data_IF_899224428683
#
_entry.id   IF_899224428683
#
_cell.length_a   1.000
_cell.length_b   1.000
_cell.length_c   1.000
_cell.angle_alpha   90.00
_cell.angle_beta   90.00
_cell.angle_gamma   90.00
#
_symmetry.space_group_name_H-M   'P 1'
#
loop_
_entity.id
_entity.type
_entity.pdbx_description
1 polymer ?
#
# COMPACT_ATOMS: atom_id res chain seq x y z
N UNK A 1 16.32 18.60 9.54
CA UNK A 1 14.88 19.77 9.74
C UNK A 1 13.69 18.73 10.31
N UNK A 2 13.34 18.30 11.39
CA UNK A 2 11.69 18.25 11.27
C UNK A 2 11.01 19.25 10.51
N UNK A 3 10.28 18.82 9.80
CA UNK A 3 9.18 20.11 9.24
C UNK A 3 8.15 19.92 9.88
N UNK A 4 7.58 20.97 10.61
CA UNK A 4 6.80 21.13 11.20
C UNK A 4 5.29 21.09 10.68
N UNK A 5 4.90 20.05 10.01
CA UNK A 5 3.38 20.33 9.64
C UNK A 5 1.99 21.14 10.18
N UNK A 6 1.95 21.41 11.01
CA UNK A 6 1.04 21.93 12.53
C UNK A 6 1.03 23.54 12.44
N UNK A 7 1.59 23.96 11.29
CA UNK A 7 1.52 25.58 10.85
C UNK A 7 1.00 25.98 9.50
N UNK A 8 1.45 26.73 9.16
CA UNK A 8 1.35 27.22 7.70
C UNK A 8 -0.10 26.66 6.76
N UNK A 9 -0.61 26.54 6.06
CA UNK A 9 -1.46 26.34 4.69
C UNK A 9 -1.85 25.06 4.55
N UNK A 10 -3.07 24.83 4.90
CA UNK A 10 -3.13 23.25 5.44
C UNK A 10 -3.71 22.49 4.08
N UNK A 11 -4.13 23.29 3.42
CA UNK A 11 -3.84 22.36 1.14
C UNK A 11 -2.30 22.50 1.07
N UNK A 12 -1.75 23.93 1.18
CA UNK A 12 -0.30 23.70 1.06
C UNK A 12 0.19 22.58 1.44
N UNK A 13 0.33 22.34 3.00
CA UNK A 13 0.82 21.02 3.16
C UNK A 13 0.46 19.80 2.91
N UNK A 14 -0.83 19.37 2.58
CA UNK A 14 -0.91 18.33 2.17
C UNK A 14 -0.64 18.14 0.58
N UNK A 15 -0.47 19.08 -0.43
CA UNK A 15 0.05 19.05 -1.66
C UNK A 15 1.68 19.09 -1.59
N UNK A 16 2.74 19.47 -0.67
CA UNK A 16 3.88 19.08 -0.28
C UNK A 16 4.02 18.07 0.01
N UNK A 17 3.52 17.17 0.73
CA UNK A 17 3.45 16.34 1.58
C UNK A 17 3.55 14.77 0.23
N UNK A 18 1.91 15.04 -0.23
CA UNK A 18 1.46 13.67 -0.69
C UNK A 18 1.83 13.55 -2.16
N UNK A 19 2.39 14.94 -2.72
CA UNK A 19 3.08 14.63 -4.14
C UNK A 19 4.65 13.30 -4.10
N UNK A 20 5.51 13.61 -3.15
CA UNK A 20 6.60 12.91 -3.07
C UNK A 20 6.46 11.65 -2.60
N UNK A 21 4.37 11.19 -1.86
CA UNK A 21 4.33 10.20 -1.37
C UNK A 21 3.76 9.13 -2.73
N UNK A 22 2.92 9.79 -3.11
CA UNK A 22 2.41 9.91 -4.75
C UNK A 22 3.94 8.88 -5.65
N UNK A 23 4.98 9.98 -5.93
CA UNK A 23 5.69 9.45 -6.24
C UNK A 23 6.43 8.17 -6.20
N UNK A 24 6.79 7.78 -4.89
CA UNK A 24 7.16 6.76 -3.95
C UNK A 24 6.21 5.43 -4.45
N UNK A 25 5.09 5.75 -4.49
CA UNK A 25 4.11 4.13 -4.69
C UNK A 25 4.33 4.20 -6.37
N UNK A 26 4.54 5.15 -7.08
CA UNK A 26 4.60 4.69 -8.52
C UNK A 26 5.70 4.41 -8.90
N UNK A 27 7.16 4.93 -8.33
CA UNK A 27 8.09 4.15 -8.33
C UNK A 27 7.87 2.41 -7.90
N UNK A 28 7.61 2.91 -7.18
CA UNK A 28 7.18 1.06 -6.56
C UNK A 28 6.60 0.54 -7.38
N UNK A 29 5.37 1.08 -8.19
CA UNK A 29 4.82 0.13 -9.33
C UNK A 29 5.52 -0.42 -10.57
N UNK A 30 6.39 0.81 -11.04
CA UNK A 30 7.19 0.71 -12.04
C UNK A 30 8.08 -0.04 -11.65
N UNK A 31 8.79 -0.48 -10.48
CA UNK A 31 9.96 -1.05 -10.44
C UNK A 31 9.13 -2.49 -10.24
N UNK A 32 8.33 -3.30 -9.85
CA UNK A 32 7.51 -4.35 -9.99
C UNK A 32 7.55 -4.32 -11.51
N UNK A 33 7.41 -3.46 -12.18
CA UNK A 33 6.71 -3.89 -13.70
C UNK A 33 7.96 -4.07 -14.52
N UNK A 34 8.95 -3.51 -14.30
CA UNK A 34 9.80 -3.26 -14.73
C UNK A 34 11.02 -5.34 -14.63
N UNK A 35 10.27 -5.61 -13.59
CA UNK A 35 11.35 -7.05 -13.16
C UNK A 35 10.57 -7.82 -14.48
N UNK A 36 8.93 -7.76 -14.07
CA UNK A 36 8.01 -8.48 -15.29
C UNK A 36 8.71 -8.19 -16.80
N UNK A 37 8.93 -7.13 -17.41
CA UNK A 37 9.54 -6.58 -18.66
C UNK A 37 10.24 -7.19 -18.58
N UNK A 38 11.52 -7.26 -18.16
CA UNK A 38 13.07 -8.08 -18.00
C UNK A 38 12.78 -9.18 -18.16
N UNK A 39 12.43 -9.37 -17.09
CA UNK A 39 12.24 -11.34 -17.17
C UNK A 39 11.65 -12.21 -18.74
N UNK A 40 10.63 -11.25 -18.69
CA UNK A 40 9.95 -11.60 -20.07
C UNK A 40 10.76 -11.08 -21.40
N UNK A 41 11.85 -10.84 -21.31
CA UNK A 41 12.43 -10.55 -22.52
C UNK A 41 13.80 -11.91 -22.61
N UNK A 42 14.20 -12.18 -21.54
CA UNK A 42 15.25 -12.94 -21.36
C UNK A 42 14.82 -14.07 -20.84
N UNK A 43 13.60 -14.95 -20.15
CA UNK A 43 13.24 -16.04 -19.98
C UNK A 43 11.99 -16.62 -20.99
N UNK A 44 12.35 -17.83 -20.82
CA UNK A 44 10.53 -19.10 -21.45
C UNK A 44 9.75 -18.46 -20.31
N UNK A 45 8.61 -18.99 -20.81
CA UNK A 45 7.25 -18.59 -20.49
C UNK A 45 6.98 -18.89 -18.62
N UNK A 46 7.67 -20.31 -18.58
CA UNK A 46 8.02 -20.75 -17.13
C UNK A 46 8.68 -20.09 -15.85
N UNK A 47 10.01 -19.20 -16.37
CA UNK A 47 10.39 -18.24 -15.79
C UNK A 47 9.42 -16.73 -15.29
N UNK A 48 9.15 -16.49 -16.39
CA UNK A 48 7.91 -15.39 -16.40
C UNK A 48 7.05 -15.72 -15.47
N UNK A 49 6.38 -16.79 -15.34
CA UNK A 49 5.18 -16.94 -14.31
C UNK A 49 5.65 -17.47 -13.38
N UNK A 50 6.84 -18.28 -12.85
CA UNK A 50 7.49 -17.89 -11.51
C UNK A 50 7.62 -16.61 -11.12
N UNK A 51 8.18 -15.38 -11.72
CA UNK A 51 8.33 -14.14 -11.01
C UNK A 51 6.99 -13.58 -10.59
N UNK A 52 5.84 -13.59 -12.01
CA UNK A 52 4.46 -12.81 -11.74
C UNK A 52 4.12 -14.09 -10.52
N UNK A 53 4.10 -15.07 -10.03
CA UNK A 53 3.55 -15.95 -8.88
C UNK A 53 4.33 -15.13 -7.56
N UNK A 54 5.68 -14.92 -7.88
CA UNK A 54 6.91 -14.52 -7.25
C UNK A 54 5.82 -13.19 -6.28
N UNK A 55 6.11 -12.31 -7.16
CA UNK A 55 5.44 -10.89 -7.14
C UNK A 55 4.86 -10.67 -6.41
N UNK A 56 3.36 -11.71 -6.69
CA UNK A 56 2.52 -11.49 -6.40
C UNK A 56 2.37 -11.02 -4.73
N UNK A 57 3.23 -12.70 -4.42
CA UNK A 57 3.32 -12.93 -2.94
C UNK A 57 4.02 -11.96 -2.66
N UNK A 58 5.19 -11.51 -2.55
CA UNK A 58 6.12 -10.00 -2.43
C UNK A 58 5.12 -9.03 -2.01
N UNK A 59 4.34 -8.73 -2.88
CA UNK A 59 3.76 -7.07 -3.06
C UNK A 59 2.52 -7.04 -1.79
N UNK A 60 1.56 -8.21 -1.83
CA UNK A 60 0.75 -8.61 -0.53
C UNK A 60 1.80 -8.68 0.84
N UNK A 61 2.84 -9.50 0.97
CA UNK A 61 3.69 -8.93 2.37
C UNK A 61 3.94 -7.83 2.27
N UNK A 62 4.66 -6.74 1.11
CA UNK A 62 4.55 -5.36 1.67
C UNK A 62 3.62 -4.47 2.01
N UNK A 63 2.79 -4.50 1.57
CA UNK A 63 1.83 -3.89 1.78
C UNK A 63 1.12 -4.45 3.54
N UNK A 64 1.62 -5.33 3.77
CA UNK A 64 0.72 -5.52 5.02
C UNK A 64 2.22 -4.93 5.58
N UNK A 65 3.54 -5.22 5.44
CA UNK A 65 4.40 -4.52 6.32
C UNK A 65 3.97 -3.18 6.66
N UNK A 66 3.93 -2.32 4.80
CA UNK A 66 3.56 -1.11 5.25
C UNK A 66 2.48 -0.33 6.06
N UNK A 67 1.18 -1.57 5.99
CA UNK A 67 0.48 -0.90 6.76
C UNK A 67 0.54 -1.25 8.46
N UNK A 68 1.75 -2.21 8.59
CA UNK A 68 2.25 -2.39 9.91
C UNK A 68 3.13 -1.02 10.50
N UNK A 69 4.10 -0.70 9.89
CA UNK A 69 4.56 0.67 9.43
C UNK A 69 4.05 1.86 9.65
N UNK A 70 2.48 2.10 9.24
CA UNK A 70 1.64 3.00 9.96
C UNK A 70 1.85 3.35 11.14
N UNK A 71 1.66 2.32 12.30
CA UNK A 71 1.89 2.62 13.90
C UNK A 71 2.77 3.50 14.02
N UNK A 72 3.95 3.31 13.31
CA UNK A 72 5.26 3.77 13.68
C UNK A 72 5.01 5.48 13.17
N UNK A 73 4.64 5.47 11.90
CA UNK A 73 4.38 6.87 11.49
C UNK A 73 3.63 7.66 11.95
N UNK A 74 2.36 7.28 12.92
CA UNK A 74 1.41 7.74 13.75
C UNK A 74 2.13 7.96 14.82
N UNK A 75 2.69 7.23 15.90
CA UNK A 75 3.37 7.57 17.03
C UNK A 75 4.16 8.23 17.13
N UNK A 76 5.41 8.59 16.04
CA UNK A 76 5.89 9.49 15.94
C UNK A 76 5.58 10.66 15.34
N UNK A 77 4.56 10.79 14.56
CA UNK A 77 4.29 12.21 14.80
C UNK A 77 3.49 12.40 15.29
N UNK A 78 3.04 11.63 16.40
CA UNK A 78 2.48 12.69 17.70
C UNK A 78 3.10 13.31 18.22
N UNK A 79 4.01 12.50 18.81
CA UNK A 79 5.62 12.62 19.54
C UNK A 79 6.06 13.97 19.09
N UNK A 80 6.56 14.38 17.84
CA UNK A 80 7.37 15.57 17.07
C UNK A 80 5.75 16.40 17.33
N UNK A 81 4.57 16.44 16.87
CA UNK A 81 3.62 17.43 16.88
C UNK A 81 3.42 17.93 18.92
N UNK A 82 3.64 16.99 19.61
CA UNK A 82 4.17 17.31 20.82
C UNK A 82 5.26 18.17 21.33
N UNK A 83 6.31 17.56 20.45
CA UNK A 83 7.71 18.64 20.16
C UNK A 83 8.47 17.77 21.38
N UNK A 84 8.16 16.57 21.65
CA UNK A 84 8.79 15.57 22.58
C UNK A 84 10.02 14.57 21.87
N UNK A 85 10.72 15.43 21.69
CA UNK A 85 11.56 14.81 20.80
C UNK A 85 12.18 13.74 21.52
N UNK A 86 12.36 13.35 22.95
CA UNK A 86 12.94 11.91 23.69
C UNK A 86 11.72 10.81 23.30
N UNK A 87 10.46 11.52 23.70
CA UNK A 87 9.19 10.17 23.12
C UNK A 87 9.69 10.02 21.10
N UNK A 88 10.19 10.81 20.42
CA UNK A 88 9.71 10.31 18.92
C UNK A 88 10.96 9.71 18.97
N UNK A 89 11.99 9.92 19.80
CA UNK A 89 13.63 9.01 19.35
C UNK A 89 12.87 7.32 20.26
N UNK A 90 12.49 7.37 21.42
CA UNK A 90 12.43 5.94 22.00
C UNK A 90 11.11 5.09 20.68
N UNK A 91 10.32 5.86 20.21
CA UNK A 91 9.29 5.52 19.21
C UNK A 91 9.72 4.80 18.17
N UNK A 92 11.27 5.83 17.81
CA UNK A 92 11.84 5.44 16.71
C UNK A 92 12.47 4.12 16.65
N UNK A 93 13.72 3.92 17.97
CA UNK A 93 14.34 3.23 18.54
C UNK A 93 13.36 1.70 18.65
N UNK A 94 12.97 1.73 19.50
CA UNK A 94 11.38 0.56 19.83
C UNK A 94 11.15 0.09 18.24
N UNK A 95 10.72 1.13 16.89
CA UNK A 95 9.78 0.65 16.04
C UNK A 95 11.30 -0.39 14.86
N UNK A 96 12.51 0.10 15.17
CA UNK A 96 13.68 -0.44 14.60
C UNK A 96 13.87 -1.90 15.32
N UNK A 97 14.02 -2.13 16.21
CA UNK A 97 13.91 -3.11 17.22
C UNK A 97 13.36 -3.77 16.84
N UNK A 98 11.92 -3.66 17.14
CA UNK A 98 10.78 -4.54 17.08
C UNK A 98 10.19 -4.87 15.71
N UNK A 99 10.49 -4.53 14.40
CA UNK A 99 10.79 -4.81 13.21
C UNK A 99 11.61 -5.83 12.96
N UNK A 100 12.60 -5.24 13.45
CA UNK A 100 13.59 -5.77 13.01
C UNK A 100 13.94 -7.79 13.64
N UNK A 101 12.98 -7.71 15.22
CA UNK A 101 12.87 -8.93 15.24
C UNK A 101 11.73 -10.09 14.48
N UNK A 102 10.47 -9.14 14.50
CA UNK A 102 9.69 -9.64 14.06
C UNK A 102 9.82 -10.00 12.42
N UNK A 103 10.52 -9.27 11.65
CA UNK A 103 11.05 -9.30 10.15
C UNK A 103 11.96 -10.96 10.05
N UNK A 104 12.91 -10.88 11.18
CA UNK A 104 13.49 -12.28 11.39
C UNK A 104 12.70 -13.48 11.32
N UNK A 105 11.63 -13.61 12.29
CA UNK A 105 10.67 -14.25 13.00
C UNK A 105 9.42 -14.53 11.59
N UNK A 106 9.51 -13.80 11.10
CA UNK A 106 8.15 -13.56 10.08
C UNK A 106 9.40 -14.60 8.39
N UNK A 107 10.53 -14.30 8.36
CA UNK A 107 11.47 -14.70 7.60
C UNK A 107 11.75 -16.25 7.29
N UNK A 108 11.77 -17.01 9.25
CA UNK A 108 11.90 -18.17 9.15
C UNK A 108 10.19 -18.93 9.54
N UNK A 109 9.61 -18.43 9.26
CA UNK A 109 7.97 -18.94 9.09
C UNK A 109 7.98 -18.82 7.40
N UNK A 110 8.10 -18.09 6.67
CA UNK A 110 7.84 -17.74 5.41
C UNK A 110 9.24 -19.21 4.93
N UNK A 111 10.32 -18.96 4.94
CA UNK A 111 11.13 -20.01 4.58
C UNK A 111 10.41 -21.73 4.58
N UNK A 112 9.99 -21.87 5.96
CA UNK A 112 9.24 -22.88 6.23
C UNK A 112 8.38 -23.32 5.25
N UNK A 113 7.30 -21.98 5.08
CA UNK A 113 6.13 -22.47 4.27
C UNK A 113 6.49 -22.08 2.52
N UNK A 114 7.25 -21.78 2.09
CA UNK A 114 8.09 -21.40 0.77
C UNK A 114 7.16 -22.37 -0.21
N UNK A 115 6.76 -23.98 0.00
CA UNK A 115 6.15 -24.78 -0.46
C UNK A 115 4.91 -24.77 -0.60
N UNK A 116 4.27 -24.92 0.59
CA UNK A 116 2.78 -24.28 0.98
C UNK A 116 2.76 -23.29 0.21
N UNK A 117 3.17 -22.29 -0.23
CA UNK A 117 2.50 -20.54 -0.38
C UNK A 117 2.73 -21.15 -2.07
N UNK A 118 3.80 -21.85 -2.30
CA UNK A 118 3.48 -21.70 -3.64
C UNK A 118 2.37 -22.86 -4.45
N UNK A 119 1.96 -23.76 -3.36
CA UNK A 119 0.58 -24.88 -4.02
C UNK A 119 -0.37 -24.18 -3.85
N UNK A 120 -0.32 -22.94 -2.41
CA UNK A 120 -2.09 -22.23 -2.89
C UNK A 120 -1.90 -21.34 -3.71
N UNK A 121 -0.70 -20.76 -4.56
CA UNK A 121 -0.62 -19.74 -5.88
C UNK A 121 -1.18 -20.63 -6.84
N UNK A 122 -1.43 -21.76 -7.04
CA UNK A 122 -1.53 -22.81 -8.15
C UNK A 122 -0.54 -22.39 -9.16
N UNK A 123 0.46 -22.69 -8.70
CA UNK A 123 1.60 -22.46 -9.51
C UNK A 123 2.09 -23.85 -10.39
N UNK A 124 1.55 -23.43 -11.82
CA UNK A 124 2.26 -24.09 -12.58
C UNK A 124 2.70 -25.06 -12.66
N UNK A 125 2.93 -26.48 -13.14
CA UNK A 125 4.16 -27.50 -12.46
C UNK A 125 5.95 -27.32 -13.12
N UNK A 126 5.90 -26.60 -14.06
CA UNK A 126 6.91 -26.20 -15.13
C UNK A 126 7.34 -24.89 -14.04
N UNK A 127 6.83 -24.16 -13.60
CA UNK A 127 7.04 -23.20 -12.91
C UNK A 127 7.37 -22.67 -11.22
N UNK A 128 6.86 -23.75 -11.02
CA UNK A 128 7.24 -24.35 -9.31
C UNK A 128 8.35 -24.06 -8.64
N UNK A 129 9.29 -24.93 -9.31
CA UNK A 129 10.99 -24.67 -9.20
C UNK A 129 11.25 -23.27 -9.08
N UNK A 130 10.85 -22.42 -9.98
CA UNK A 130 11.10 -21.19 -10.83
C UNK A 130 10.59 -20.35 -8.74
N UNK A 131 9.47 -20.40 -8.88
CA UNK A 131 8.91 -19.49 -7.88
C UNK A 131 9.11 -20.25 -6.27
N UNK A 132 9.84 -21.14 -6.29
CA UNK A 132 10.23 -21.55 -4.99
C UNK A 132 11.88 -20.53 -4.79
N UNK A 133 12.52 -21.10 -5.55
CA UNK A 133 13.35 -20.08 -5.54
C UNK A 133 13.57 -18.81 -5.47
N UNK A 134 12.69 -17.96 -6.54
CA UNK A 134 12.41 -16.79 -6.22
C UNK A 134 11.99 -16.23 -5.26
N UNK A 135 10.89 -16.73 -4.42
CA UNK A 135 10.49 -17.29 -3.01
C UNK A 135 11.50 -16.77 -1.79
N UNK A 136 12.58 -17.87 -2.07
CA UNK A 136 13.49 -18.43 -1.18
C UNK A 136 14.32 -17.13 -0.67
N UNK A 137 14.96 -16.77 -1.71
CA UNK A 137 15.65 -15.34 -2.19
C UNK A 137 15.22 -13.80 -1.50
N UNK A 138 13.68 -14.27 -2.16
CA UNK A 138 12.87 -12.74 -1.41
C UNK A 138 12.39 -12.47 -0.12
N UNK A 139 11.95 -14.18 0.53
CA UNK A 139 11.87 -14.65 1.65
C UNK A 139 13.30 -14.02 2.90
N UNK A 140 14.64 -14.36 2.32
CA UNK A 140 15.72 -13.75 3.19
C UNK A 140 15.84 -12.13 2.89
N UNK A 141 15.47 -11.54 1.80
CA UNK A 141 15.04 -10.56 1.88
C UNK A 141 14.13 -9.66 2.65
N UNK A 142 12.89 -10.40 3.24
CA UNK A 142 12.12 -9.69 4.55
C UNK A 142 12.84 -8.85 5.11
N UNK A 143 14.15 -9.14 6.21
CA UNK A 143 14.48 -8.11 6.88
C UNK A 143 14.55 -6.79 6.41
N UNK A 144 15.25 -6.78 5.26
CA UNK A 144 15.76 -5.55 4.31
C UNK A 144 14.62 -4.44 3.22
N UNK A 145 13.45 -5.22 3.55
CA UNK A 145 12.39 -4.69 3.05
C UNK A 145 11.30 -4.29 4.18
N UNK A 146 11.36 -4.95 5.11
CA UNK A 146 10.90 -4.10 6.27
C UNK A 146 11.63 -3.63 6.71
N UNK A 147 12.75 -3.12 7.17
CA UNK A 147 13.51 -1.70 7.68
C UNK A 147 13.88 -1.11 6.53
N UNK A 148 13.65 -1.02 5.53
CA UNK A 148 13.30 -0.07 4.66
C UNK A 148 11.96 0.34 4.69
N UNK A 149 10.78 -0.41 5.20
CA UNK A 149 9.76 0.51 5.32
C UNK A 149 9.61 0.95 6.57
N UNK A 150 10.18 0.91 7.66
CA UNK A 150 10.13 1.41 8.46
C UNK A 150 10.92 2.58 8.76
N UNK A 151 12.42 2.71 7.89
CA UNK A 151 13.07 3.87 7.97
C UNK A 151 12.13 5.32 7.40
N UNK A 152 11.18 4.58 6.28
CA UNK A 152 10.27 5.49 5.12
C UNK A 152 9.53 5.78 5.95
N UNK A 153 9.00 5.51 7.13
CA UNK A 153 7.44 5.19 7.97
C UNK A 153 8.14 6.39 9.63
N UNK A 154 9.30 5.95 9.80
CA UNK A 154 10.11 7.54 10.19
C UNK A 154 10.05 8.40 9.91
N UNK A 155 10.72 8.64 8.48
CA UNK A 155 10.73 9.80 7.91
C UNK A 155 9.25 10.56 7.55
N UNK A 156 8.41 9.72 7.65
CA UNK A 156 7.11 10.38 7.13
C UNK A 156 6.57 10.52 8.93
N UNK A 157 6.67 10.13 9.60
CA UNK A 157 6.57 10.48 10.72
C UNK A 157 7.26 12.28 11.75
N UNK A 158 8.10 12.09 11.19
CA UNK A 158 8.89 13.33 10.75
C UNK A 158 8.39 14.27 10.33
N UNK A 159 7.40 14.35 9.27
CA UNK A 159 6.77 15.16 8.36
C UNK A 159 7.53 15.23 6.97
N UNK A 160 8.72 14.41 6.62
CA UNK A 160 9.38 14.50 5.39
C UNK A 160 8.83 13.09 4.53
N UNK A 161 8.29 13.44 3.85
CA UNK A 161 7.82 12.46 2.25
C UNK A 161 9.16 12.15 1.29
N UNK A 162 10.19 13.71 1.09
CA UNK A 162 10.39 13.43 0.02
C UNK A 162 12.24 12.71 0.32
N UNK A 163 12.33 12.59 1.75
CA UNK A 163 13.81 11.32 1.23
C UNK A 163 12.98 10.03 1.39
N UNK A 164 11.97 9.40 1.60
CA UNK A 164 11.87 8.31 1.39
C UNK A 164 11.40 8.03 0.04
N UNK A 165 10.75 8.99 -0.66
CA UNK A 165 11.00 9.32 -2.36
C UNK A 165 12.27 9.19 -2.76
N UNK A 166 13.12 9.92 -2.32
CA UNK A 166 14.72 9.29 -3.08
C UNK A 166 15.05 8.13 -2.49
N UNK A 167 15.08 7.66 -1.36
CA UNK A 167 15.46 5.96 -1.12
C UNK A 167 14.89 4.76 -2.48
N UNK A 168 13.81 5.11 -2.60
CA UNK A 168 12.86 4.42 -3.65
C UNK A 168 13.49 4.41 -4.85
N UNK A 169 13.64 6.19 -5.43
CA UNK A 169 13.77 5.49 -6.22
C UNK A 169 15.46 5.02 -6.65
N UNK A 170 16.44 5.43 -5.79
CA UNK A 170 17.59 4.90 -5.78
C UNK A 170 17.68 3.13 -5.89
N UNK A 171 16.59 2.65 -5.29
CA UNK A 171 16.28 1.43 -5.33
C UNK A 171 15.62 1.11 -6.50
N UNK A 172 14.98 1.55 -7.25
CA UNK A 172 14.17 1.50 -8.42
C UNK A 172 15.37 1.40 -9.47
N UNK A 173 16.34 2.52 -9.63
CA UNK A 173 17.44 2.09 -11.09
C UNK A 173 18.52 1.17 -10.12
N UNK A 174 19.04 0.89 -9.34
CA UNK A 174 19.41 -0.58 -9.05
C UNK A 174 19.09 -1.61 -9.26
N UNK A 175 17.86 -1.89 -8.61
CA UNK A 175 17.05 -2.61 -9.24
C UNK A 175 17.09 -3.27 -11.00
N UNK A 176 16.73 -2.21 -11.57
CA UNK A 176 16.71 -2.51 -12.96
C UNK A 176 18.14 -2.80 -13.48
N UNK A 177 19.22 -2.08 -13.13
CA UNK A 177 20.80 -2.43 -13.62
C UNK A 177 20.82 -3.76 -13.14
N UNK A 178 20.69 -4.12 -12.22
CA UNK A 178 20.85 -5.67 -11.26
C UNK A 178 19.54 -6.83 -12.21
N UNK A 179 18.68 -6.27 -12.67
CA UNK A 179 17.82 -7.33 -13.48
C UNK A 179 18.52 -7.19 -15.08
N UNK A 180 18.87 -6.20 -15.46
CA UNK A 180 19.49 -6.29 -16.63
C UNK A 180 20.88 -7.09 -16.66
N UNK A 181 21.69 -7.38 -15.31
CA UNK A 181 23.06 -8.09 -15.37
C UNK A 181 22.61 -9.09 -14.36
N UNK A 182 21.81 -9.87 -13.56
CA UNK A 182 21.58 -11.10 -13.47
C UNK A 182 20.37 -11.48 -14.38
N UNK A 183 19.72 -11.25 -14.75
CA UNK A 183 18.99 -12.02 -16.11
C UNK A 183 19.26 -11.95 -16.96
N UNK A 184 19.89 -10.66 -17.72
CA UNK A 184 20.22 -10.45 -19.28
C UNK A 184 21.44 -11.21 -19.47
N UNK A 185 22.43 -10.69 -18.55
CA UNK A 185 24.17 -10.65 -18.93
C UNK A 185 24.05 -12.35 -18.49
N UNK A 186 23.70 -12.69 -17.02
CA UNK A 186 24.15 -14.03 -16.53
C UNK A 186 23.50 -15.22 -16.60
N UNK A 187 21.96 -14.71 -16.84
CA UNK A 187 20.50 -15.84 -17.63
C UNK A 187 20.74 -16.39 -16.36
N UNK A 188 20.06 -15.68 -15.12
CA UNK A 188 19.78 -16.66 -14.17
C UNK A 188 18.27 -16.54 -13.63
N UNK A 189 17.86 -16.16 -14.79
CA UNK A 189 16.11 -16.25 -14.90
C UNK A 189 15.46 -15.95 -13.30
N UNK A 190 14.40 -16.64 -12.91
CA UNK A 190 13.35 -16.09 -11.61
C UNK A 190 14.59 -15.46 -10.46
N UNK A 191 15.68 -16.48 -10.05
CA UNK A 191 16.63 -16.26 -9.09
C UNK A 191 17.37 -15.37 -8.83
N UNK A 192 17.43 -14.82 -10.49
CA UNK A 192 18.28 -13.43 -10.48
C UNK A 192 17.21 -12.25 -10.47
N UNK A 193 16.04 -11.77 -10.80
CA UNK A 193 15.15 -11.15 -10.67
C UNK A 193 15.06 -10.97 -8.89
N UNK A 194 14.90 -12.10 -8.35
CA UNK A 194 14.97 -12.08 -6.94
C UNK A 194 15.93 -11.48 -5.98
N UNK A 195 17.33 -11.69 -6.39
CA UNK A 195 18.51 -11.14 -6.24
C UNK A 195 18.51 -9.91 -6.39
N UNK A 196 18.27 -9.04 -7.79
CA UNK A 196 17.84 -7.58 -8.36
C UNK A 196 17.06 -7.21 -6.98
N UNK A 197 16.36 -7.71 -6.77
CA UNK A 197 15.12 -7.14 -6.28
C UNK A 197 15.55 -7.22 -4.56
N UNK A 198 16.34 -7.99 -3.97
CA UNK A 198 16.90 -8.50 -2.20
C UNK A 198 18.10 -7.31 -2.57
N UNK A 199 19.27 -7.17 -3.15
CA UNK A 199 20.31 -6.50 -3.26
C UNK A 199 19.74 -4.83 -3.55
N UNK A 200 18.79 -4.43 -4.17
CA UNK A 200 18.49 -3.38 -4.73
C UNK A 200 17.60 -2.71 -2.99
N UNK A 201 16.99 -3.62 -2.49
CA UNK A 201 16.18 -3.00 -0.71
C UNK A 201 17.72 -3.04 -0.27
N UNK A 202 18.81 -4.07 -0.32
CA UNK A 202 19.90 -3.52 0.31
C UNK A 202 20.29 -2.26 0.83
N UNK A 203 20.81 -1.93 -0.41
CA UNK A 203 21.49 -0.13 -0.96
C UNK A 203 20.24 0.42 -0.77
N UNK A 204 19.12 0.80 -0.56
CA UNK A 204 17.71 1.33 -0.10
C UNK A 204 18.25 1.63 1.59
N UNK A 205 18.14 0.55 1.81
CA UNK A 205 18.44 0.50 3.62
C UNK A 205 19.89 1.19 3.83
N UNK A 206 21.06 0.50 3.32
CA UNK A 206 22.33 1.50 3.50
C UNK A 206 22.28 2.79 3.21
N UNK A 207 21.52 3.26 1.92
CA UNK A 207 21.52 4.88 2.05
C UNK A 207 20.84 5.72 3.14
N UNK A 208 19.44 5.18 3.47
CA UNK A 208 18.45 5.66 4.15
C UNK A 208 19.32 5.64 5.77
N UNK A 209 19.51 4.52 5.79
CA UNK A 209 20.26 4.33 7.47
C UNK A 209 21.54 5.46 7.42
N UNK A 210 22.63 5.52 6.03
CA UNK A 210 23.44 6.70 5.99
C UNK A 210 22.99 7.98 6.53
N UNK A 211 21.46 8.33 5.84
CA UNK A 211 20.70 9.60 5.90
C UNK A 211 20.34 9.69 7.34
N UNK A 212 19.71 8.64 8.22
CA UNK A 212 19.30 8.82 9.10
C UNK A 212 20.50 9.33 10.57
N UNK A 213 21.54 8.23 9.93
CA UNK A 213 22.39 8.73 11.39
C UNK A 213 23.29 10.39 10.78
N UNK A 214 23.39 10.85 9.60
CA UNK A 214 23.63 11.87 9.94
C UNK A 214 22.88 12.97 10.43
N UNK A 215 23.75 14.77 10.74
CA UNK A 215 22.88 15.48 11.43
C UNK A 215 21.51 16.05 10.79
N UNK A 216 21.86 15.60 9.93
CA UNK A 216 20.51 15.98 8.45
C UNK A 216 19.60 15.15 9.11
N UNK A 217 19.55 13.73 9.43
CA UNK A 217 18.07 12.77 9.87
C UNK A 217 17.33 13.20 10.77
N UNK A 218 17.63 14.22 11.68
CA UNK A 218 16.31 15.19 12.15
C UNK A 218 15.89 14.75 13.80
N UNK A 219 16.60 13.47 14.15
CA UNK A 219 16.64 12.58 15.90
C UNK A 219 17.75 12.42 15.85
N UNK A 220 17.99 13.00 17.25
CA UNK A 220 19.09 12.01 18.06
C UNK A 220 18.97 10.64 18.83
N UNK A 221 19.65 9.66 18.24
CA UNK A 221 19.29 8.47 18.62
C UNK A 221 20.32 7.83 19.51
N UNK A 222 20.22 7.28 20.79
CA UNK A 222 20.12 6.67 21.85
C UNK A 222 20.60 5.23 21.81
N UNK A 223 21.90 4.48 22.40
CA UNK A 223 20.99 3.29 22.65
C UNK A 223 20.62 2.81 23.52
N UNK A 224 20.05 3.53 24.31
CA UNK A 224 18.79 3.71 25.48
C UNK A 224 17.30 3.33 24.68
N UNK A 225 17.09 4.03 23.71
CA UNK A 225 16.47 4.20 22.57
C UNK A 225 15.68 2.55 22.22
N UNK A 226 17.08 2.03 21.49
CA UNK A 226 16.55 0.97 20.99
C UNK A 226 16.38 -0.28 22.30
N UNK A 227 16.37 -0.16 23.26
CA UNK A 227 15.70 -1.03 24.78
C UNK A 227 14.16 -0.70 24.73
N UNK A 228 13.88 -2.60 24.28
CA UNK A 228 12.57 -2.78 24.31
C UNK A 228 11.22 -2.44 25.49
N UNK A 229 10.50 -1.54 25.14
CA UNK A 229 9.36 -1.09 25.98
C UNK A 229 7.70 -1.65 25.73
N UNK A 230 7.43 -2.54 26.32
CA UNK A 230 6.12 -3.24 25.93
C UNK A 230 5.26 -2.24 25.40
N UNK A 231 5.21 -0.67 26.60
CA UNK A 231 4.05 -0.26 26.20
C UNK A 231 4.10 0.99 24.72
N UNK A 232 5.08 1.00 24.49
CA UNK A 232 5.77 1.65 23.44
C UNK A 232 5.26 0.45 21.97
N UNK A 233 6.16 -1.03 22.19
CA UNK A 233 6.15 -1.58 20.82
C UNK A 233 3.67 -1.69 21.06
N UNK A 234 3.45 -2.09 22.23
CA UNK A 234 2.20 -2.45 21.71
C UNK A 234 1.14 -1.28 21.41
N UNK A 235 1.64 -0.20 21.23
CA UNK A 235 0.80 0.97 20.83
C UNK A 235 1.15 1.37 19.39
N UNK A 236 2.56 0.73 19.02
CA UNK A 236 3.00 0.83 17.59
C UNK A 236 1.88 -0.65 16.75
N UNK A 237 2.14 -1.46 17.47
CA UNK A 237 1.37 -2.75 17.16
C UNK A 237 -0.22 -2.67 16.91
N UNK A 238 -1.18 -1.71 18.19
CA UNK A 238 -2.05 -1.39 18.45
C UNK A 238 -2.75 -0.33 17.06
N UNK A 239 -1.80 0.15 16.59
CA UNK A 239 -2.46 0.65 15.30
C UNK A 239 -2.00 0.13 14.09
N UNK A 240 -0.83 -0.45 14.02
CA UNK A 240 -0.09 -1.28 12.74
C UNK A 240 -0.98 -2.28 12.46
N UNK A 241 -0.91 -3.59 12.96
CA UNK A 241 -1.85 -4.58 13.16
C UNK A 241 -3.33 -4.54 12.37
N UNK A 242 -3.74 -3.81 13.09
CA UNK A 242 -5.77 -3.44 11.74
C UNK A 242 -4.86 -3.36 10.55
N UNK A 243 -4.61 -2.50 10.21
CA UNK A 243 -4.15 -1.54 9.09
C UNK A 243 -3.40 -3.16 8.21
N UNK A 244 -2.73 -3.63 8.74
CA UNK A 244 -1.73 -4.80 7.87
C UNK A 244 -2.73 -5.81 7.47
N UNK A 245 -3.76 -6.50 8.79
CA UNK A 245 -4.35 -7.46 8.35
C UNK A 245 -5.92 -7.01 7.59
N UNK A 246 -6.57 -5.42 7.08
CA UNK A 246 -6.77 -5.18 6.50
C UNK A 246 -6.54 -5.40 5.09
N UNK A 247 -4.93 -5.16 4.62
CA UNK A 247 -4.56 -4.91 3.42
C UNK A 247 -4.45 -6.03 3.17
N UNK A 248 -3.82 -7.00 4.12
CA UNK A 248 -3.85 -8.59 3.44
C UNK A 248 -5.44 -9.21 2.83
N UNK A 249 -6.50 -8.78 3.50
CA UNK A 249 -7.55 -9.29 3.23
C UNK A 249 -7.87 -9.04 2.20
N UNK A 250 -7.98 -7.47 1.79
CA UNK A 250 -8.08 -6.96 0.41
C UNK A 250 -7.54 -7.53 -0.53
N UNK A 251 -6.31 -8.07 -0.50
CA UNK A 251 -5.19 -8.82 -1.72
C UNK A 251 -6.37 -10.03 -2.09
N UNK A 252 -6.74 -10.80 -0.67
CA UNK A 252 -7.26 -11.93 -0.77
C UNK A 252 -8.91 -11.71 -1.19
N UNK A 253 -9.75 -10.83 -1.14
CA UNK A 253 -10.63 -10.47 -1.89
C UNK A 253 -10.22 -10.17 -3.29
N UNK A 254 -9.43 -9.22 -3.64
CA UNK A 254 -8.93 -9.53 -5.28
C UNK A 254 -8.40 -10.55 -6.15
N UNK A 255 -8.17 -11.96 -5.68
CA UNK A 255 -7.84 -13.14 -5.66
C UNK A 255 -9.16 -13.97 -5.68
N UNK A 256 -10.23 -13.79 -4.89
CA UNK A 256 -11.78 -14.17 -4.83
C UNK A 256 -12.49 -13.58 -6.30
N UNK A 257 -12.31 -12.38 -6.76
CA UNK A 257 -12.85 -11.34 -7.74
C UNK A 257 -11.90 -12.18 -8.92
N UNK A 258 -10.23 -12.43 -8.68
CA UNK A 258 -10.18 -12.96 -10.04
C UNK A 258 -10.26 -14.61 -10.65
N UNK A 259 -11.14 -15.39 -8.97
CA UNK A 259 -11.08 -16.91 -9.40
C UNK A 259 -13.06 -16.49 -10.01
N UNK A 260 -13.67 -15.01 -9.77
CA UNK A 260 -15.04 -15.41 -9.89
C UNK A 260 -14.82 -15.01 -11.62
N UNK A 261 -14.02 -13.91 -11.88
CA UNK A 261 -13.91 -13.58 -13.77
C UNK A 261 -13.11 -14.98 -14.46
N UNK A 262 -12.36 -15.66 -13.81
CA UNK A 262 -12.06 -16.95 -14.41
C UNK A 262 -12.58 -17.78 -14.88
N UNK A 263 -13.95 -17.95 -13.79
CA UNK A 263 -14.89 -18.54 -14.11
C UNK A 263 -16.07 -18.64 -15.29
N UNK A 264 -15.73 -17.30 -15.60
CA UNK A 264 -16.88 -16.81 -16.70
C UNK A 264 -16.12 -16.52 -18.87
N UNK A 265 -14.79 -17.37 -18.04
CA UNK A 265 -13.38 -17.38 -19.30
C UNK A 265 -12.61 -16.35 -19.53
N UNK A 266 -12.03 -17.31 -20.79
CA UNK A 266 -10.66 -16.34 -20.92
C UNK A 266 -10.97 -14.60 -21.32
N UNK A 267 -11.77 -14.08 -22.00
CA UNK A 267 -11.82 -12.86 -22.67
C UNK A 267 -12.23 -12.22 -21.18
N UNK A 268 -13.24 -12.80 -20.32
CA UNK A 268 -13.74 -11.88 -19.05
C UNK A 268 -12.60 -11.85 -18.06
N UNK A 269 -12.14 -12.77 -18.02
CA UNK A 269 -10.67 -12.62 -16.69
C UNK A 269 -9.46 -11.75 -17.65
N UNK A 270 -8.91 -12.19 -18.88
CA UNK A 270 -8.47 -11.20 -19.36
C UNK A 270 -8.88 -9.46 -19.12
N UNK A 271 -9.91 -9.22 -19.83
CA UNK A 271 -10.88 -7.70 -19.37
C UNK A 271 -10.82 -7.54 -17.70
N UNK A 272 -10.59 -8.06 -16.74
CA UNK A 272 -10.82 -7.72 -15.62
C UNK A 272 -9.49 -8.16 -15.12
N UNK A 273 -8.44 -8.66 -15.07
CA UNK A 273 -7.06 -8.66 -14.99
C UNK A 273 -6.13 -7.29 -15.49
N UNK A 274 -7.13 -6.63 -17.08
CA UNK A 274 -6.53 -5.60 -17.34
C UNK A 274 -6.96 -4.31 -16.58
N UNK A 275 -8.16 -4.19 -15.90
CA UNK A 275 -8.86 -3.33 -15.78
C UNK A 275 -8.45 -3.04 -14.07
N UNK A 276 -7.48 -3.96 -13.38
CA UNK A 276 -7.72 -3.78 -11.92
C UNK A 276 -6.21 -3.39 -12.29
N UNK A 277 -5.40 -3.89 -12.89
CA UNK A 277 -4.33 -2.94 -13.28
C UNK A 277 -4.51 -1.50 -13.62
N UNK A 278 -4.92 -1.26 -14.42
CA UNK A 278 -5.48 0.31 -14.56
C UNK A 278 -5.99 1.17 -13.40
N UNK A 279 -7.11 0.41 -12.52
CA UNK A 279 -7.56 1.03 -11.45
C UNK A 279 -6.19 0.84 -9.98
N UNK A 280 -5.56 -0.03 -10.13
CA UNK A 280 -3.98 0.11 -9.45
C UNK A 280 -3.06 1.25 -9.39
N UNK A 281 -3.24 1.69 -10.83
CA UNK A 281 -2.33 2.99 -10.87
C UNK A 281 -3.29 4.21 -10.36
N UNK A 282 -4.29 4.34 -10.40
CA UNK A 282 -5.44 5.40 -10.36
C UNK A 282 -5.74 5.42 -8.63
N UNK A 283 -5.35 4.33 -8.23
CA UNK A 283 -5.28 4.07 -6.83
C UNK A 283 -4.43 4.81 -5.68
N UNK A 284 -3.16 4.87 -6.74
CA UNK A 284 -2.32 5.51 -6.14
C UNK A 284 -2.61 6.75 -4.98
N UNK A 285 -3.50 7.88 -6.14
CA UNK A 285 -3.87 8.72 -5.21
C UNK A 285 -4.58 8.98 -4.02
N UNK A 286 -5.98 8.05 -4.22
CA UNK A 286 -6.91 7.76 -2.67
C UNK A 286 -5.45 7.33 -1.43
N UNK A 287 -4.56 6.12 -1.85
CA UNK A 287 -3.58 5.55 -1.49
C UNK A 287 -2.20 6.68 0.10
N UNK A 288 -2.41 7.59 -1.07
CA UNK A 288 -0.81 8.91 -0.98
C UNK A 288 -1.80 9.99 0.16
N UNK A 289 -3.30 9.87 -0.39
CA UNK A 289 -3.49 10.84 0.56
C UNK A 289 -4.29 9.98 2.19
N UNK A 290 -4.59 8.72 1.97
CA UNK A 290 -4.47 8.29 3.43
C UNK A 290 -3.53 8.18 4.05
N UNK A 291 -1.76 8.05 3.50
CA UNK A 291 -0.88 7.97 4.33
C UNK A 291 -0.55 9.43 4.51
N UNK A 292 -0.75 10.58 3.74
CA UNK A 292 -0.94 11.88 3.95
C UNK A 292 -1.41 12.79 4.85
N UNK A 293 -3.09 12.70 5.39
CA UNK A 293 -3.67 12.58 6.26
C UNK A 293 -3.20 11.71 7.99
N UNK A 294 -3.07 10.21 7.81
CA UNK A 294 -2.11 10.06 8.90
C UNK A 294 -1.31 10.73 9.11
N UNK A 295 -0.28 10.61 8.53
CA UNK A 295 1.35 11.74 8.99
C UNK A 295 1.05 13.04 9.61
N UNK A 296 0.14 13.90 8.83
CA UNK A 296 -0.48 15.66 8.72
C UNK A 296 -0.97 15.61 10.18
N UNK A 297 -2.39 14.49 10.25
CA UNK A 297 -3.73 14.46 11.19
C UNK A 297 -2.37 14.05 12.49
N UNK A 298 -1.74 13.34 12.36
CA UNK A 298 -1.09 12.60 13.79
C UNK A 298 -0.17 13.80 14.23
N UNK A 299 0.86 14.34 13.73
CA UNK A 299 1.11 16.07 13.97
C UNK A 299 0.22 16.80 14.64
N UNK A 300 -0.83 17.31 13.73
CA UNK A 300 -1.67 18.10 14.58
C UNK A 300 -2.24 17.62 15.44
N UNK A 301 -2.68 16.70 15.90
CA UNK A 301 -3.27 15.86 16.97
C UNK A 301 -2.35 16.16 18.33
N UNK A 302 -0.84 15.10 18.06
CA UNK A 302 -0.21 15.68 19.02
C UNK A 302 0.53 17.08 19.53
N UNK A 303 0.25 17.88 18.13
CA UNK A 303 0.47 19.79 18.99
C UNK A 303 -1.09 20.23 19.66
N UNK A 304 -2.16 19.17 19.67
CA UNK A 304 -3.49 19.44 20.58
C UNK A 304 -4.02 20.70 19.54
N UNK A 305 -3.88 20.37 18.09
CA UNK A 305 -4.13 21.50 16.83
C UNK A 305 -5.22 20.21 16.18
N UNK A 306 -6.67 19.81 17.21
CA UNK A 306 -7.19 19.01 16.74
C UNK A 306 -8.27 19.11 15.54
N UNK A 307 -8.56 21.09 15.76
CA UNK A 307 -9.43 21.13 14.62
C UNK A 307 -8.49 21.68 12.88
N UNK A 308 -7.15 21.77 13.31
CA UNK A 308 -6.32 21.33 12.08
C UNK A 308 -6.33 20.00 11.50
N UNK A 309 -6.21 19.11 12.44
CA UNK A 309 -6.55 17.91 12.35
C UNK A 309 -7.66 17.26 10.91
N UNK A 310 -8.56 18.01 11.61
CA UNK A 310 -9.99 18.03 10.73
C UNK A 310 -10.26 18.55 9.30
N UNK A 311 -9.87 19.67 9.50
CA UNK A 311 -9.69 20.71 8.07
C UNK A 311 -8.37 19.72 7.16
N UNK A 312 -7.51 19.12 7.46
CA UNK A 312 -6.51 18.24 6.89
C UNK A 312 -7.39 17.29 6.24
N UNK A 313 -8.47 16.24 7.27
CA UNK A 313 -9.49 15.32 6.53
C UNK A 313 -10.02 15.93 5.73
N UNK A 314 -10.66 17.29 5.54
CA UNK A 314 -12.13 17.20 4.73
C UNK A 314 -11.21 18.27 3.13
N UNK A 315 -10.19 18.53 3.50
CA UNK A 315 -9.42 19.26 2.11
C UNK A 315 -8.77 18.23 1.68
N UNK A 316 -8.19 16.67 2.52
CA UNK A 316 -7.96 15.72 1.44
C UNK A 316 -9.11 14.92 1.08
N UNK A 317 -10.21 14.96 1.39
CA UNK A 317 -11.44 14.40 1.04
C UNK A 317 -11.77 15.41 -0.44
N UNK A 318 -11.69 16.32 -0.45
CA UNK A 318 -11.96 17.50 -1.34
C UNK A 318 -11.19 16.99 -2.56
N UNK A 319 -10.12 16.64 -2.31
CA UNK A 319 -9.14 16.64 -3.62
C UNK A 319 -8.98 15.58 -3.93
N UNK A 320 -9.31 14.48 -2.64
CA UNK A 320 -9.31 12.65 -3.08
C UNK A 320 -10.51 12.65 -4.23
N UNK A 321 -11.89 12.88 -3.56
CA UNK A 321 -13.06 12.90 -4.31
C UNK A 321 -12.95 13.87 -5.32
N UNK A 322 -12.21 14.99 -6.02
CA UNK A 322 -12.12 15.82 -7.28
C UNK A 322 -11.77 15.31 -7.79
N UNK A 323 -10.79 14.54 -7.69
CA UNK A 323 -9.65 13.61 -8.78
C UNK A 323 -10.48 12.27 -8.85
N UNK A 324 -11.66 11.92 -7.60
CA UNK A 324 -12.29 10.40 -8.41
C UNK A 324 -13.60 11.05 -9.41
N UNK A 325 -14.01 11.94 -8.96
CA UNK A 325 -15.16 12.32 -10.17
C UNK A 325 -14.65 12.35 -10.83
N UNK A 326 -13.33 13.57 -11.44
CA UNK A 326 -12.97 13.94 -12.60
C UNK A 326 -12.34 12.42 -13.97
N UNK A 327 -11.83 11.83 -12.99
CA UNK A 327 -11.30 10.63 -13.46
C UNK A 327 -12.33 9.81 -14.04
N UNK A 328 -13.67 9.55 -12.95
CA UNK A 328 -14.48 8.82 -13.26
C UNK A 328 -15.21 9.17 -14.57
N UNK A 329 -15.61 10.92 -14.79
CA UNK A 329 -16.16 11.18 -15.55
C UNK A 329 -15.40 11.33 -17.04
N UNK A 330 -14.23 11.14 -17.34
CA UNK A 330 -13.15 10.75 -18.12
C UNK A 330 -13.13 9.51 -18.99
N UNK A 331 -13.37 8.38 -18.22
CA UNK A 331 -13.10 7.20 -18.03
C UNK A 331 -14.70 6.50 -19.04
N UNK A 332 -15.49 7.88 -18.44
CA UNK A 332 -17.00 7.38 -19.25
C UNK A 332 -17.22 7.31 -20.67
N UNK A 333 -16.10 8.14 -21.53
CA UNK A 333 -16.46 8.56 -22.65
C UNK A 333 -14.70 7.45 -23.24
N UNK A 334 -13.85 7.23 -22.34
CA UNK A 334 -12.65 6.91 -22.99
C UNK A 334 -12.15 5.32 -22.64
N UNK A 335 -12.94 4.85 -22.18
CA UNK A 335 -13.02 3.79 -21.07
C UNK A 335 -12.27 2.00 -22.13
N UNK A 336 -12.66 2.16 -23.57
CA UNK A 336 -12.49 1.48 -24.37
C UNK A 336 -11.22 1.78 -24.97
N UNK A 337 -10.71 2.73 -25.36
CA UNK A 337 -9.61 3.18 -25.80
C UNK A 337 -8.35 2.84 -24.66
N UNK A 338 -8.70 3.19 -23.77
CA UNK A 338 -7.67 3.07 -22.33
C UNK A 338 -7.62 1.37 -22.32
N UNK A 339 -8.50 0.55 -22.50
CA UNK A 339 -8.19 -0.83 -22.18
C UNK A 339 -7.25 -1.29 -23.82
N UNK A 340 -7.70 -0.94 -24.87
CA UNK A 340 -7.36 -1.08 -25.81
C UNK A 340 -5.73 -0.80 -26.06
N UNK A 341 -5.47 0.12 -24.99
CA UNK A 341 -3.24 0.64 -24.44
C UNK A 341 -3.27 -0.70 -24.25
N UNK A 342 -4.00 -1.86 -23.83
CA UNK A 342 -3.34 -2.99 -22.85
C UNK A 342 -3.23 -4.51 -23.49
N UNK A 343 -4.05 -4.03 -24.80
CA UNK A 343 -4.49 -5.57 -25.61
C UNK A 343 -4.82 -5.25 -27.04
N UNK A 344 -5.12 -6.02 -28.31
CA UNK A 344 -4.97 -5.52 -29.80
C UNK A 344 -6.52 -6.43 -30.09
N UNK A 345 -6.64 -7.72 -29.12
CA UNK A 345 -8.02 -8.64 -28.64
C UNK A 345 -9.42 -7.35 -28.52
N UNK A 346 -10.15 -7.41 -29.78
CA UNK A 346 -11.45 -6.57 -29.52
C UNK A 346 -12.57 -6.97 -28.62
N UNK A 347 -12.62 -8.27 -28.54
CA UNK A 347 -13.61 -9.16 -28.02
C UNK A 347 -13.43 -8.24 -25.89
N UNK A 348 -12.21 -8.60 -25.91
CA UNK A 348 -11.26 -8.13 -24.31
C UNK A 348 -11.68 -6.88 -23.99
N UNK A 349 -11.63 -6.03 -25.15
CA UNK A 349 -11.95 -4.55 -24.95
C UNK A 349 -13.54 -4.47 -25.11
N UNK A 350 -13.70 -4.73 -25.47
CA UNK A 350 -15.43 -4.54 -25.84
C UNK A 350 -15.94 -5.27 -24.09
N UNK A 351 -15.78 -6.21 -23.79
CA UNK A 351 -15.73 -6.46 -21.73
C UNK A 351 -15.16 -5.55 -21.01
N UNK A 352 -14.30 -4.94 -21.01
CA UNK A 352 -13.15 -3.96 -20.01
C UNK A 352 -13.66 -3.42 -19.96
N UNK A 353 -14.05 -2.41 -21.21
CA UNK A 353 -14.66 -0.71 -21.22
C UNK A 353 -15.78 -0.80 -20.28
N UNK A 354 -16.61 -1.84 -20.30
CA UNK A 354 -17.89 -1.86 -19.78
C UNK A 354 -17.48 -2.38 -17.81
N UNK A 355 -16.43 -2.88 -17.94
CA UNK A 355 -16.20 -3.32 -16.50
C UNK A 355 -15.58 -2.15 -15.73
N UNK A 356 -14.85 -1.41 -16.93
CA UNK A 356 -13.60 -0.13 -15.98
C UNK A 356 -14.63 1.01 -15.89
N UNK A 357 -16.06 1.15 -16.83
CA UNK A 357 -17.08 2.04 -16.71
C UNK A 357 -17.53 2.23 -15.01
N UNK A 358 -17.90 0.77 -14.97
CA UNK A 358 -18.42 0.47 -13.40
C UNK A 358 -17.23 0.73 -12.16
N UNK A 359 -16.42 0.37 -12.65
CA UNK A 359 -15.51 -0.21 -11.53
C UNK A 359 -14.64 1.56 -10.78
N UNK A 360 -14.86 2.50 -11.93
CA UNK A 360 -14.02 3.68 -11.88
C UNK A 360 -14.67 4.70 -10.91
N UNK A 361 -16.21 4.16 -10.72
CA UNK A 361 -16.77 5.11 -9.86
C UNK A 361 -16.27 4.79 -8.38
N UNK A 362 -15.87 3.52 -7.95
CA UNK A 362 -15.03 3.30 -6.69
C UNK A 362 -13.89 4.12 -6.34
N UNK A 363 -13.44 5.25 -7.37
CA UNK A 363 -11.89 5.55 -7.24
C UNK A 363 -13.01 6.97 -6.54
N UNK A 364 -13.84 7.81 -6.16
CA UNK A 364 -14.61 8.57 -5.88
C UNK A 364 -14.81 8.52 -4.18
N UNK A 365 -15.30 6.98 -4.15
CA UNK A 365 -15.46 6.67 -2.77
C UNK A 365 -14.21 6.32 -1.85
N UNK A 366 -13.63 5.16 -2.76
CA UNK A 366 -12.24 5.22 -1.88
C UNK A 366 -11.65 6.58 -1.71
N UNK A 367 -11.51 7.62 -2.29
CA UNK A 367 -10.64 8.51 -1.99
C UNK A 367 -11.23 9.52 -0.56
N UNK A 368 -12.72 8.87 -0.16
CA UNK A 368 -13.33 9.67 0.69
C UNK A 368 -12.93 8.83 2.25
N UNK A 369 -13.37 6.83 2.18
CA UNK A 369 -13.12 6.06 3.37
C UNK A 369 -11.31 6.28 3.34
N UNK A 370 -10.88 6.31 2.29
CA UNK A 370 -8.86 5.83 2.60
C UNK A 370 -8.50 7.30 3.51
N UNK A 371 -9.15 8.82 3.10
CA UNK A 371 -8.99 9.73 4.38
C UNK A 371 -9.67 9.27 5.55
N UNK A 372 -10.43 9.06 5.84
CA UNK A 372 -11.23 8.55 7.16
C UNK A 372 -10.22 7.65 7.44
N UNK A 373 -9.63 6.59 6.90
CA UNK A 373 -8.95 5.75 7.48
C UNK A 373 -7.79 6.50 7.64
N UNK A 374 -7.04 7.34 7.03
CA UNK A 374 -5.99 8.03 7.55
C UNK A 374 -6.14 8.89 8.66
N UNK A 375 -7.61 9.74 9.14
CA UNK A 375 -7.55 10.06 10.29
C UNK A 375 -8.01 9.05 11.80
N UNK A 376 -8.46 8.08 11.40
CA UNK A 376 -8.71 7.33 12.48
C UNK A 376 -7.68 6.73 12.35
N UNK A 377 -6.99 6.37 11.87
CA UNK A 377 -5.27 5.92 12.14
C UNK A 377 -4.60 7.05 12.99
N UNK A 378 -4.68 8.40 12.71
CA UNK A 378 -4.03 9.33 13.33
C UNK A 378 -4.31 9.55 14.41
N UNK A 379 -5.88 9.48 15.01
CA UNK A 379 -6.41 9.90 16.36
C UNK A 379 -6.10 8.28 17.10
N UNK A 380 -5.28 7.34 16.56
CA UNK A 380 -5.14 6.02 17.19
C UNK A 380 -6.06 4.70 17.17
N UNK A 381 -6.83 4.84 16.40
CA UNK A 381 -8.22 4.46 16.46
C UNK A 381 -8.19 3.38 14.83
N UNK A 382 -7.39 3.09 14.37
CA UNK A 382 -6.85 2.11 13.50
C UNK A 382 -8.20 1.04 13.34
N UNK A 383 -8.44 0.38 14.77
CA UNK A 383 -9.71 -0.37 14.43
C UNK A 383 -11.12 -0.06 13.47
N UNK A 384 -11.27 1.10 13.33
CA UNK A 384 -12.75 1.32 12.84
C UNK A 384 -11.69 1.32 11.24
N UNK A 385 -10.83 2.08 10.64
CA UNK A 385 -10.78 1.70 9.17
C UNK A 385 -10.79 0.22 8.70
N UNK A 386 -10.11 -1.02 9.51
CA UNK A 386 -10.57 -2.27 9.54
C UNK A 386 -11.15 -2.64 9.27
N UNK A 387 -12.35 -2.15 10.68
CA UNK A 387 -13.84 -2.66 10.27
C UNK A 387 -14.84 -2.75 9.33
N UNK A 388 -14.63 -0.78 8.79
CA UNK A 388 -15.21 -0.54 7.60
C UNK A 388 -14.72 -1.30 6.35
N UNK A 389 -13.59 -1.40 6.02
CA UNK A 389 -12.98 -2.10 5.08
C UNK A 389 -13.64 -3.56 4.38
N UNK A 390 -13.44 -4.10 6.19
CA UNK A 390 -13.29 -5.85 5.99
C UNK A 390 -15.46 -5.80 5.71
N UNK A 391 -16.01 -4.66 6.44
CA UNK A 391 -16.91 -5.02 6.68
C UNK A 391 -17.89 -4.71 4.81
N UNK A 392 -16.89 -3.76 4.25
CA UNK A 392 -17.60 -3.37 2.88
C UNK A 392 -17.11 -4.64 1.46
N UNK A 393 -15.81 -5.37 1.89
CA UNK A 393 -15.44 -6.63 1.59
C UNK A 393 -16.24 -7.72 1.31
N UNK A 394 -16.37 -8.17 2.71
CA UNK A 394 -17.40 -9.19 3.41
C UNK A 394 -19.02 -9.68 2.46
N UNK A 395 -19.51 -8.44 3.06
CA UNK A 395 -21.03 -7.72 2.70
C UNK A 395 -21.29 -7.64 1.18
N UNK A 396 -20.84 -7.02 0.69
CA UNK A 396 -20.86 -5.89 -0.70
C UNK A 396 -19.87 -6.19 -1.50
N UNK A 397 -19.02 -6.20 -1.65
CA UNK A 397 -17.58 -6.15 -3.17
C UNK A 397 -17.43 -8.02 -3.71
N UNK A 398 -17.16 -9.22 -2.54
CA UNK A 398 -17.28 -10.04 -2.87
C UNK A 398 -18.40 -10.55 -3.58
N UNK A 399 -19.31 -10.45 -2.32
CA UNK A 399 -20.52 -11.48 -2.31
C UNK A 399 -21.34 -10.44 -3.78
N UNK A 400 -21.73 -9.17 -3.80
CA UNK A 400 -21.80 -8.45 -5.19
C UNK A 400 -21.28 -8.42 -6.47
N UNK A 401 -19.95 -8.89 -6.33
CA UNK A 401 -18.71 -9.39 -7.84
C UNK A 401 -19.56 -11.13 -8.06
N UNK A 402 -19.71 -12.00 -6.92
CA UNK A 402 -20.27 -13.23 -7.11
C UNK A 402 -21.52 -13.23 -7.84
N UNK A 403 -22.42 -12.06 -7.44
CA UNK A 403 -24.30 -12.06 -7.49
C UNK A 403 -23.76 -11.63 -9.35
N UNK A 404 -23.30 -10.40 -9.10
CA UNK A 404 -23.46 -9.72 -10.55
C UNK A 404 -22.67 -10.58 -11.49
N UNK A 405 -21.92 -11.70 -11.30
CA UNK A 405 -21.22 -12.43 -12.24
C UNK A 405 -22.14 -13.16 -12.65
N UNK A 406 -23.45 -13.88 -12.04
CA UNK A 406 -24.09 -14.67 -12.05
C UNK A 406 -25.51 -14.66 -13.17
N UNK A 407 -26.30 -13.34 -12.41
CA UNK A 407 -26.96 -12.58 -12.88
C UNK A 407 -27.21 -11.89 -14.24
N UNK A 408 -26.06 -11.33 -14.51
CA UNK A 408 -26.02 -10.40 -15.52
C UNK A 408 -24.62 -11.16 -16.12
N UNK A 409 -24.44 -12.32 -17.20
CA UNK A 409 -23.77 -13.19 -18.04
C UNK A 409 -23.04 -12.42 -19.00
N UNK A 410 -23.70 -11.75 -19.33
CA UNK A 410 -23.96 -10.95 -20.84
C UNK A 410 -22.93 -9.33 -20.70
N UNK A 411 -22.29 -9.08 -19.71
CA UNK A 411 -21.76 -7.49 -19.30
C UNK A 411 -20.95 -7.74 -18.05
N UNK A 412 -19.89 -7.11 -17.84
CA UNK A 412 -19.17 -6.87 -16.61
C UNK A 412 -19.40 -5.93 -15.76
N UNK A 413 -20.28 -4.64 -16.43
CA UNK A 413 -20.72 -3.40 -15.66
C UNK A 413 -21.09 -3.45 -14.51
N UNK A 414 -22.26 -4.30 -14.22
CA UNK A 414 -22.89 -4.70 -12.69
C UNK A 414 -21.93 -5.09 -11.60
N UNK A 415 -20.66 -5.81 -11.98
CA UNK A 415 -19.94 -6.66 -11.28
C UNK A 415 -18.44 -5.37 -11.05
N UNK A 416 -18.35 -4.41 -12.03
CA UNK A 416 -17.65 -3.15 -11.40
C UNK A 416 -18.41 -2.51 -10.69
N UNK A 417 -19.50 -2.05 -10.87
CA UNK A 417 -20.76 -1.08 -9.70
C UNK A 417 -20.51 -2.11 -8.52
N UNK A 418 -20.06 -3.70 -8.18
CA UNK A 418 -20.73 -4.22 -7.06
C UNK A 418 -19.12 -3.77 -6.22
N UNK A 419 -17.75 -3.55 -6.82
CA UNK A 419 -16.83 -2.79 -6.19
C UNK A 419 -17.35 -1.36 -5.69
N UNK A 420 -17.68 -0.81 -6.32
CA UNK A 420 -18.23 0.77 -6.32
C UNK A 420 -18.65 1.03 -4.87
N UNK A 421 -19.67 -0.26 -4.91
CA UNK A 421 -21.21 0.11 -3.84
C UNK A 421 -20.75 -0.67 -2.54
N UNK A 422 -19.53 -1.42 -2.74
CA UNK A 422 -18.44 -1.14 -1.89
C UNK A 422 -17.85 -0.89 -0.84
N UNK A 423 -17.28 0.06 -1.65
CA UNK A 423 -16.65 1.71 -1.17
C UNK A 423 -17.30 2.70 -1.16
N UNK A 424 -18.95 2.40 -0.94
CA UNK A 424 -19.48 3.11 -0.81
C UNK A 424 -20.36 2.98 0.77
N UNK A 425 -20.34 1.72 0.88
CA UNK A 425 -20.79 0.82 1.97
C UNK A 425 -19.68 1.22 3.32
N UNK A 426 -18.34 1.12 2.91
CA UNK A 426 -17.23 2.06 3.75
C UNK A 426 -17.63 3.26 3.97
N UNK A 427 -17.57 4.11 3.15
CA UNK A 427 -17.92 5.57 3.46
C UNK A 427 -18.92 6.00 4.24
N UNK A 428 -20.31 5.41 4.22
CA UNK A 428 -21.35 5.26 5.17
C UNK A 428 -20.80 4.61 6.56
N UNK A 429 -19.99 3.81 6.80
CA UNK A 429 -20.14 3.50 7.95
C UNK A 429 -18.68 4.37 8.89
N UNK A 430 -18.09 4.94 7.65
CA UNK A 430 -16.99 6.01 8.38
C UNK A 430 -17.48 7.06 8.98
N UNK A 431 -18.60 8.05 8.38
CA UNK A 431 -19.56 8.64 8.84
C UNK A 431 -20.46 8.47 9.99
N UNK A 432 -20.74 7.35 9.57
CA UNK A 432 -21.54 6.71 10.84
C UNK A 432 -20.42 6.86 12.42
N UNK A 433 -18.98 5.97 12.02
CA UNK A 433 -18.09 6.25 13.01
C UNK A 433 -17.82 7.90 13.65
N UNK A 434 -17.61 8.49 12.39
CA UNK A 434 -17.52 9.65 12.66
C UNK A 434 -18.31 10.60 13.74
N UNK A 435 -19.63 10.30 13.37
CA UNK A 435 -20.93 11.02 14.21
C UNK A 435 -20.55 10.89 15.34
N UNK A 436 -20.40 9.23 15.51
CA UNK A 436 -20.64 8.61 16.91
C UNK A 436 -19.45 9.33 17.88
N UNK A 437 -18.10 9.12 17.71
CA UNK A 437 -17.01 9.57 18.01
C UNK A 437 -17.33 11.16 18.44
N UNK A 438 -17.90 11.60 17.46
CA UNK A 438 -18.15 13.21 17.69
C UNK A 438 -18.98 13.42 18.99
N UNK A 439 -20.01 12.96 18.98
CA UNK A 439 -21.00 12.69 20.07
C UNK A 439 -20.71 12.52 21.73
N UNK A 440 -19.92 11.70 21.60
CA UNK A 440 -18.88 11.07 22.69
C UNK A 440 -17.67 12.14 22.86
N UNK A 441 -17.56 13.33 22.34
CA UNK A 441 -16.19 13.79 22.72
C UNK A 441 -14.95 13.20 22.63
N UNK A 442 -14.69 12.20 21.86
CA UNK A 442 -13.78 11.34 21.48
C UNK A 442 -12.85 11.43 19.89
N UNK A 443 -13.73 12.41 18.96
CA UNK A 443 -13.30 12.94 17.92
C UNK A 443 -12.27 13.54 18.10
N UNK A 444 -11.93 14.23 19.15
CA UNK A 444 -10.90 15.96 19.56
C UNK A 444 -9.91 15.67 20.20
N UNK A 445 -9.21 14.61 21.27
CA UNK A 445 -8.45 14.41 21.83
C UNK A 445 -7.85 15.61 22.51
N UNK A 446 -7.82 16.14 23.74
CA UNK A 446 -7.65 17.83 24.32
C UNK A 446 -8.52 18.55 24.52
N UNK A 447 -9.76 18.50 24.00
CA UNK A 447 -10.83 19.30 24.04
C UNK A 447 -11.58 19.32 25.23
N UNK A 448 -11.13 18.77 26.64
CA UNK A 448 -11.91 18.10 27.35
C UNK A 448 -11.13 18.87 28.68
#
# INVERSE_FOLDING_TARGET
MEKNLTTGSVFGNIVRFSLPYLFSYFLQTLYGMADLFIIGQYADASGTTAVSVGSQVMHMLTLMIVGLAMGATVTIGQAVGARDQKSAARYTGNTMSLFLVLSVAVTGLLLALVRPIAAVMSTPAEAVSGTVAYLRICFLGVPLITEYNIIASVFRGLGDSKRPMYFIAVACAVNIALDYLFIGALHMGPAGAALGTTLAQAVSVAVSLAVMRSARGGIALTRDDFRPQRAIMGRILRIGVPIALQDGLIQIAFLFITVIANRRGLTDAAAVGIVEKIISFLFLVPSSMLSTVSALGAQCIGAGKSRRALQTLWYAIAVAFGFGVLISVVIQFVAEPVVALFTHDAAVVAAGGPYLRGYILDCCFAGVHFCFSGYFCAIGRSELSFVHNITAVVLVRVPGAYLTSRYFPATLLPMGLATAAGSLLSVIICVIAFLVLRRHGKLLPGEG
#
